data_IF_095246111814
#
_entry.id   IF_095246111814
#
_cell.length_a   1.000
_cell.length_b   1.000
_cell.length_c   1.000
_cell.angle_alpha   90.00
_cell.angle_beta   90.00
_cell.angle_gamma   90.00
#
_symmetry.space_group_name_H-M   'P 1'
#
loop_
_entity.id
_entity.type
_entity.pdbx_description
1 polymer ?
#
# COMPACT_ATOMS: atom_id res chain seq x y z
N UNK A 1 0.17 -8.57 -4.34
CA UNK A 1 0.67 -7.37 -5.02
C UNK A 1 -0.44 -6.16 -4.69
N UNK A 2 0.10 -5.33 -4.39
CA UNK A 2 -1.68 -4.30 -4.32
C UNK A 2 -1.07 -2.94 -5.00
N UNK A 3 -2.17 -2.40 -5.82
CA UNK A 3 -1.78 -1.46 -6.86
C UNK A 3 -2.55 -0.36 -6.32
N UNK A 4 -2.00 0.65 -6.48
CA UNK A 4 -3.07 1.81 -6.65
C UNK A 4 -2.81 2.58 -7.76
N UNK A 5 -4.22 3.58 -7.61
CA UNK A 5 -4.25 4.07 -9.44
C UNK A 5 -5.92 5.18 -8.74
N UNK A 6 -5.60 6.34 -9.87
CA UNK A 6 -7.56 6.92 -9.80
C UNK A 6 -7.38 6.81 -10.72
N UNK A 7 -8.85 7.45 -11.09
CA UNK A 7 -9.74 7.84 -12.68
C UNK A 7 -10.53 8.93 -12.01
N UNK A 8 -10.71 9.72 -13.04
CA UNK A 8 -12.04 10.95 -12.94
C UNK A 8 -12.63 11.02 -14.71
N UNK A 9 -13.65 11.51 -14.60
CA UNK A 9 -13.97 11.40 -16.15
C UNK A 9 -12.83 11.66 -17.23
N UNK A 10 -11.70 12.52 -16.89
CA UNK A 10 -11.14 13.16 -18.34
C UNK A 10 -9.84 12.54 -18.38
N UNK A 11 -9.35 11.76 -17.28
CA UNK A 11 -7.84 11.54 -17.34
C UNK A 11 -8.02 10.25 -15.70
N UNK A 12 -7.17 9.62 -16.78
CA UNK A 12 -6.81 8.26 -15.44
C UNK A 12 -5.14 8.55 -15.19
N UNK A 13 -4.70 7.52 -13.78
CA UNK A 13 -3.63 7.64 -13.85
C UNK A 13 -2.72 6.61 -14.70
N UNK A 14 -1.58 7.63 -15.22
CA UNK A 14 -0.74 7.21 -16.41
C UNK A 14 0.16 6.56 -16.17
N UNK A 15 0.71 5.55 -14.89
CA UNK A 15 1.46 4.66 -14.21
C UNK A 15 1.08 4.17 -12.82
N UNK A 16 0.69 2.88 -13.06
CA UNK A 16 0.52 1.94 -11.92
C UNK A 16 0.87 2.48 -10.61
N UNK A 17 1.03 2.62 -9.42
CA UNK A 17 1.62 2.50 -8.48
C UNK A 17 2.00 1.00 -7.66
N UNK A 18 2.60 0.77 -7.64
CA UNK A 18 3.15 -1.06 -7.14
C UNK A 18 3.37 -0.76 -5.56
N UNK A 19 2.76 -1.00 -4.82
CA UNK A 19 3.01 -1.22 -2.96
C UNK A 19 2.88 -2.75 -2.43
N UNK A 20 3.84 -2.41 -1.15
CA UNK A 20 4.50 -4.15 -0.57
C UNK A 20 5.28 -4.86 -0.98
N UNK A 21 6.46 -4.74 -1.69
CA UNK A 21 7.41 -5.16 -2.52
C UNK A 21 8.19 -5.26 -1.12
N UNK A 22 8.22 -5.41 -0.16
CA UNK A 22 9.42 -6.26 0.95
C UNK A 22 9.77 -7.28 0.91
N UNK A 23 10.64 -7.68 0.10
CA UNK A 23 11.68 -9.02 0.09
C UNK A 23 11.62 -9.46 1.38
N UNK A 24 11.48 -11.14 1.15
CA UNK A 24 11.77 -11.78 2.93
C UNK A 24 13.18 -11.48 3.34
N UNK A 25 12.88 -10.90 4.53
CA UNK A 25 14.39 -9.85 4.82
C UNK A 25 14.56 -10.90 6.45
N UNK A 26 16.05 -11.22 6.45
CA UNK A 26 16.56 -11.64 7.60
C UNK A 26 16.69 -10.69 8.57
N UNK A 27 15.67 -11.25 9.62
CA UNK A 27 15.81 -10.13 10.83
C UNK A 27 17.13 -10.62 11.44
N UNK A 28 18.40 -10.37 11.68
CA UNK A 28 18.53 -10.44 12.84
C UNK A 28 19.01 -10.43 14.04
N UNK A 29 18.36 -10.98 14.79
CA UNK A 29 17.95 -11.13 16.47
C UNK A 29 19.45 -10.28 16.83
N UNK A 30 19.11 -8.89 17.95
CA UNK A 30 20.32 -8.53 18.07
C UNK A 30 21.23 -9.19 19.08
N UNK A 31 23.13 -9.89 18.28
CA UNK A 31 23.83 -10.54 19.01
C UNK A 31 23.96 -10.37 20.54
N UNK A 32 23.95 -11.33 21.26
CA UNK A 32 24.05 -11.17 22.90
C UNK A 32 25.71 -10.70 23.02
N UNK A 33 26.25 -9.67 23.97
CA UNK A 33 27.97 -9.21 23.69
C UNK A 33 28.35 -10.95 24.21
N UNK A 34 29.78 -11.20 23.73
CA UNK A 34 30.30 -12.28 23.50
C UNK A 34 30.96 -12.18 25.20
N UNK A 35 31.19 -13.07 25.96
CA UNK A 35 31.38 -13.23 27.33
C UNK A 35 33.17 -12.36 27.50
N UNK A 36 33.69 -12.08 28.00
CA UNK A 36 35.23 -11.42 28.25
C UNK A 36 35.71 -11.94 29.53
N UNK A 37 36.86 -12.82 29.10
CA UNK A 37 37.17 -13.46 30.54
C UNK A 37 37.12 -12.25 31.75
N UNK A 38 37.11 -12.53 32.96
CA UNK A 38 37.65 -12.13 33.82
C UNK A 38 39.50 -12.44 35.34
N UNK A 39 39.57 -11.37 35.84
CA UNK A 39 40.63 -11.54 36.18
C UNK A 39 40.80 -12.59 37.37
N UNK A 40 39.75 -13.11 37.94
CA UNK A 40 39.53 -14.26 38.97
C UNK A 40 38.97 -15.24 38.47
N UNK A 41 38.70 -15.56 36.81
CA UNK A 41 38.29 -16.50 36.63
C UNK A 41 38.93 -17.74 35.76
N UNK A 42 38.68 -19.09 36.47
CA UNK A 42 39.13 -19.88 35.90
C UNK A 42 39.11 -20.09 34.09
N UNK A 43 40.13 -20.92 33.62
CA UNK A 43 39.58 -21.47 32.66
C UNK A 43 38.11 -22.08 31.89
N UNK A 44 38.34 -23.11 32.65
CA UNK A 44 36.92 -23.98 32.95
C UNK A 44 35.69 -23.33 32.79
N UNK A 45 35.60 -22.62 33.87
CA UNK A 45 34.16 -21.57 34.18
C UNK A 45 34.00 -20.39 32.84
N UNK A 46 35.33 -19.66 32.49
CA UNK A 46 35.07 -19.20 31.43
C UNK A 46 34.70 -19.88 30.28
N UNK A 47 35.01 -21.44 30.10
CA UNK A 47 34.68 -22.07 28.97
C UNK A 47 32.96 -22.23 29.02
N UNK A 48 32.42 -22.56 30.33
CA UNK A 48 31.21 -22.74 30.75
C UNK A 48 30.97 -21.72 30.19
N UNK A 49 30.71 -20.95 30.34
CA UNK A 49 29.97 -19.30 30.21
C UNK A 49 29.74 -18.74 29.01
N UNK A 50 31.27 -19.48 27.94
CA UNK A 50 31.18 -18.98 26.42
C UNK A 50 29.87 -19.91 25.75
N UNK A 51 30.02 -21.34 26.30
CA UNK A 51 28.94 -22.43 25.77
C UNK A 51 27.66 -22.30 26.21
N UNK A 52 27.57 -21.31 27.35
CA UNK A 52 25.82 -21.16 27.67
C UNK A 52 25.70 -19.67 27.13
N UNK A 53 26.93 -19.66 26.32
CA UNK A 53 26.34 -17.82 25.69
C UNK A 53 26.42 -18.26 24.31
N UNK A 54 27.15 -19.15 23.70
CA UNK A 54 26.54 -19.86 22.49
C UNK A 54 24.99 -20.26 22.15
N UNK A 55 24.95 -21.60 23.50
CA UNK A 55 23.55 -22.13 23.41
C UNK A 55 22.21 -20.49 23.54
N UNK A 56 22.32 -19.52 24.40
CA UNK A 56 21.43 -18.44 24.26
C UNK A 56 21.97 -17.68 22.80
N UNK A 57 22.59 -18.06 21.83
CA UNK A 57 22.76 -17.26 20.68
C UNK A 57 20.97 -16.82 19.83
N UNK A 58 20.77 -16.21 19.46
CA UNK A 58 19.35 -15.85 18.72
C UNK A 58 19.31 -16.69 17.42
N UNK A 59 18.49 -17.58 16.75
CA UNK A 59 18.91 -18.20 15.97
C UNK A 59 18.42 -17.46 14.35
N UNK A 60 18.93 -17.69 13.48
CA UNK A 60 18.23 -16.17 12.55
C UNK A 60 16.76 -16.49 12.58
N UNK A 61 15.92 -15.92 12.50
CA UNK A 61 14.32 -16.15 11.94
C UNK A 61 14.32 -15.64 10.86
N UNK A 62 13.46 -16.45 10.23
CA UNK A 62 12.86 -15.76 8.83
C UNK A 62 11.12 -15.05 8.97
N UNK A 63 11.37 -13.75 8.98
CA UNK A 63 10.16 -13.51 9.63
C UNK A 63 9.73 -13.09 8.50
N UNK A 64 8.30 -13.96 8.44
CA UNK A 64 7.30 -13.64 7.16
C UNK A 64 6.94 -12.41 7.42
N UNK A 65 6.48 -11.52 6.66
CA UNK A 65 5.75 -10.18 6.66
C UNK A 65 4.42 -10.25 7.10
N UNK A 66 4.01 -9.97 8.14
CA UNK A 66 3.06 -9.66 8.47
C UNK A 66 1.73 -9.33 8.21
N UNK A 67 1.28 -9.18 7.55
CA UNK A 67 0.07 -8.71 6.97
C UNK A 67 0.04 -7.52 5.99
N UNK A 68 -0.01 -7.51 4.66
CA UNK A 68 0.18 -6.68 3.42
C UNK A 68 -0.93 -5.73 3.44
N UNK A 69 -1.30 -5.26 4.90
CA UNK A 69 -2.25 -3.89 4.47
C UNK A 69 -1.56 -2.72 4.20
N UNK A 70 -1.98 -1.97 3.06
CA UNK A 70 -1.87 -0.06 3.15
C UNK A 70 -1.27 0.04 4.87
N UNK A 71 -0.31 0.99 5.58
CA UNK A 71 -0.05 1.57 6.20
C UNK A 71 -0.82 3.19 5.93
N UNK A 72 -1.70 3.91 7.01
CA UNK A 72 -1.78 5.44 7.34
C UNK A 72 -0.72 5.78 6.88
N UNK A 73 0.52 5.92 7.21
CA UNK A 73 2.22 6.52 6.65
C UNK A 73 2.07 6.70 5.42
N UNK A 74 2.07 5.32 4.92
CA UNK A 74 2.54 5.00 3.31
C UNK A 74 1.81 5.94 2.40
N UNK A 75 0.33 5.61 2.77
CA UNK A 75 -0.68 5.81 2.25
C UNK A 75 -0.97 7.35 1.76
N UNK A 76 0.14 8.38 3.17
CA UNK A 76 -0.17 9.64 3.50
C UNK A 76 0.79 10.18 2.10
N UNK A 77 2.39 9.55 2.49
CA UNK A 77 3.61 9.85 2.22
C UNK A 77 3.44 9.82 0.21
N UNK A 78 2.72 8.39 -0.04
CA UNK A 78 3.15 8.32 -1.44
C UNK A 78 2.19 8.37 -2.47
N UNK A 79 0.19 8.30 -1.70
CA UNK A 79 -0.82 8.24 -2.72
C UNK A 79 -1.47 9.47 -2.19
N UNK A 80 -2.08 9.80 -1.02
CA UNK A 80 -2.88 11.04 -1.29
C UNK A 80 -2.09 12.11 -1.58
N UNK A 81 -0.84 12.89 -1.45
CA UNK A 81 0.07 13.72 -1.94
C UNK A 81 -0.33 13.63 -3.92
N UNK A 82 -0.35 12.84 -4.55
CA UNK A 82 -0.40 11.99 -5.80
C UNK A 82 -1.97 12.76 -6.20
N UNK A 83 -3.00 12.16 -5.22
CA UNK A 83 -4.04 12.49 -5.33
C UNK A 83 -4.62 14.14 -4.95
N UNK A 84 -4.27 14.62 -3.96
CA UNK A 84 -4.12 16.44 -4.13
C UNK A 84 -3.91 16.82 -5.31
N UNK A 85 -2.73 16.67 -5.97
CA UNK A 85 -2.19 16.80 -7.05
C UNK A 85 -2.93 16.81 -8.48
N UNK A 86 -3.74 15.61 -8.19
CA UNK A 86 -5.09 15.22 -9.44
C UNK A 86 -6.03 16.10 -9.36
N UNK A 87 -6.81 16.59 -8.14
CA UNK A 87 -7.79 16.74 -7.96
C UNK A 87 -7.39 18.75 -8.22
N UNK A 88 -6.23 19.39 -7.79
CA UNK A 88 -6.01 20.71 -7.35
C UNK A 88 -5.41 20.62 -9.61
N UNK A 89 -5.66 19.93 -10.09
CA UNK A 89 -4.99 20.11 -11.39
C UNK A 89 -6.15 19.75 -12.08
N UNK A 90 -6.99 19.01 -11.57
CA UNK A 90 -8.87 19.19 -12.08
C UNK A 90 -9.86 20.56 -11.64
N UNK A 91 -9.65 20.68 -10.94
CA UNK A 91 -10.29 22.31 -10.36
C UNK A 91 -9.43 23.48 -10.89
N UNK A 92 -8.31 23.53 -11.78
CA UNK A 92 -7.89 24.24 -13.13
C UNK A 92 -8.74 24.02 -14.04
N UNK A 93 -9.27 23.45 -14.13
CA UNK A 93 -9.51 22.98 -15.42
C UNK A 93 -11.58 23.52 -15.42
N UNK A 94 -12.61 23.02 -14.26
CA UNK A 94 -13.96 23.65 -14.13
C UNK A 94 -13.50 23.75 -13.03
N UNK A 95 -14.72 25.35 -12.70
CA UNK A 95 -15.29 25.61 -11.46
C UNK A 95 -15.82 24.75 -10.90
N UNK A 96 -16.33 22.89 -11.23
CA UNK A 96 -17.26 22.33 -10.53
C UNK A 96 -16.40 21.24 -9.51
N UNK A 97 -17.09 21.43 -8.37
CA UNK A 97 -16.80 20.16 -7.23
C UNK A 97 -16.52 19.21 -7.46
N UNK A 98 -15.11 19.14 -7.11
CA UNK A 98 -14.13 18.05 -7.25
C UNK A 98 -14.45 17.40 -5.71
N UNK A 99 -14.44 16.30 -5.98
CA UNK A 99 -14.90 15.45 -4.41
C UNK A 99 -13.72 13.88 -4.85
N UNK A 100 -13.65 13.51 -3.37
CA UNK A 100 -12.65 12.45 -3.65
C UNK A 100 -13.16 11.03 -3.58
N UNK A 101 -13.65 10.27 -4.12
CA UNK A 101 -13.95 9.20 -3.62
C UNK A 101 -13.08 8.08 -3.04
N UNK A 102 -12.95 7.43 -2.00
CA UNK A 102 -11.91 6.02 -1.33
C UNK A 102 -13.04 4.98 -0.61
N UNK A 103 -12.33 3.76 -0.51
CA UNK A 103 -12.81 3.23 0.42
C UNK A 103 -13.00 3.23 2.12
N UNK A 104 -13.23 2.06 2.44
CA UNK A 104 -13.05 2.34 4.46
C UNK A 104 -12.27 2.01 4.42
N UNK A 105 -10.90 1.63 3.59
CA UNK A 105 -9.87 1.38 4.04
C UNK A 105 -9.22 1.70 5.40
N UNK A 106 -9.12 1.21 6.85
CA UNK A 106 -8.63 1.97 8.00
C UNK A 106 -7.31 2.94 7.47
N UNK A 107 -6.59 2.71 6.43
CA UNK A 107 -5.16 3.40 6.24
C UNK A 107 -5.93 5.14 5.82
N UNK A 108 -6.99 5.11 5.18
CA UNK A 108 -7.73 6.31 5.33
C UNK A 108 -7.74 7.24 5.68
N UNK A 109 -7.95 6.66 7.17
CA UNK A 109 -8.26 7.44 8.59
C UNK A 109 -10.29 7.17 8.18
N UNK A 110 -10.65 6.15 7.87
CA UNK A 110 -12.42 6.01 8.22
C UNK A 110 -12.92 5.22 9.50
N UNK A 111 -12.01 5.58 10.08
CA UNK A 111 -12.32 4.36 11.42
C UNK A 111 -12.69 5.24 12.44
N UNK A 112 -13.33 4.51 14.01
CA UNK A 112 -13.91 5.53 15.06
C UNK A 112 -12.74 6.54 15.53
N UNK A 113 -11.42 6.21 15.52
CA UNK A 113 -10.57 7.41 15.91
C UNK A 113 -10.14 8.39 14.69
N UNK A 114 -11.23 8.36 13.81
CA UNK A 114 -10.89 9.22 12.39
C UNK A 114 -10.64 10.71 12.57
N UNK A 115 -10.84 11.04 13.13
CA UNK A 115 -11.45 12.93 13.56
C UNK A 115 -9.89 13.69 13.81
N UNK A 116 -8.93 12.58 14.45
CA UNK A 116 -7.61 13.53 14.40
C UNK A 116 -6.47 12.46 13.37
N UNK A 117 -7.15 11.51 12.67
CA UNK A 117 -6.12 10.91 11.75
C UNK A 117 -5.50 11.91 11.12
N UNK A 118 -3.52 11.22 11.05
CA UNK A 118 -3.10 11.95 9.92
C UNK A 118 -3.64 12.78 8.53
N UNK A 119 -4.44 11.54 8.08
CA UNK A 119 -4.86 11.21 6.56
C UNK A 119 -5.96 12.18 6.47
N UNK A 120 -6.94 12.42 7.83
CA UNK A 120 -8.10 13.30 7.40
C UNK A 120 -7.24 14.49 7.72
N UNK A 121 -6.72 14.48 8.23
CA UNK A 121 -5.87 16.46 8.52
C UNK A 121 -5.62 16.80 7.52
N UNK A 122 -5.15 16.18 6.62
CA UNK A 122 -3.94 16.25 5.68
C UNK A 122 -5.13 17.10 4.41
N UNK A 123 -5.97 15.83 4.15
CA UNK A 123 -7.45 16.07 3.46
C UNK A 123 -8.13 17.60 3.69
N UNK A 124 -8.26 17.72 4.51
CA UNK A 124 -8.48 19.39 5.49
C UNK A 124 -7.89 20.15 5.06
N UNK A 125 -6.57 20.04 5.19
CA UNK A 125 -5.79 21.43 5.10
C UNK A 125 -5.51 21.29 3.73
N UNK A 126 -5.56 20.51 2.89
CA UNK A 126 -5.40 20.24 1.17
C UNK A 126 -7.21 21.01 0.64
N UNK A 127 -8.06 20.67 1.50
CA UNK A 127 -9.23 21.58 1.09
C UNK A 127 -9.87 19.71 -0.07
N UNK A 128 -9.36 18.98 0.57
CA UNK A 128 -10.32 17.95 -0.02
C UNK A 128 -11.42 17.06 0.49
N UNK A 129 -12.43 17.33 -0.49
CA UNK A 129 -14.13 17.15 -0.03
C UNK A 129 -13.75 15.60 -0.14
N UNK A 130 -14.35 14.95 0.91
CA UNK A 130 -14.51 13.01 0.75
C UNK A 130 -16.09 12.46 0.48
N UNK A 131 -16.37 11.72 -0.66
CA UNK A 131 -17.48 11.32 -0.67
C UNK A 131 -17.82 10.04 0.43
N UNK A 132 -19.00 10.30 1.20
CA UNK A 132 -18.98 9.40 2.43
C UNK A 132 -19.79 7.98 0.99
N UNK A 133 -18.72 6.82 1.68
CA UNK A 133 -19.14 5.60 0.81
C UNK A 133 -19.50 4.91 1.17
N UNK A 134 -20.61 4.10 0.87
CA UNK A 134 -21.21 3.08 2.12
C UNK A 134 -20.20 1.88 2.25
N UNK A 135 -20.55 1.07 3.49
CA UNK A 135 -19.17 -0.01 3.62
C UNK A 135 -20.05 -1.29 2.66
N UNK A 136 -18.89 -1.50 2.07
CA UNK A 136 -19.14 -2.99 1.34
C UNK A 136 -20.16 -3.20 0.03
N UNK A 137 -19.86 -1.56 -0.69
CA UNK A 137 -20.44 -1.30 -1.89
C UNK A 137 -19.54 -0.75 -2.82
N UNK A 138 -18.28 -2.05 -3.39
CA UNK A 138 -17.74 -2.00 -4.56
C UNK A 138 -18.07 -1.22 -5.63
N UNK A 139 -19.73 -1.90 -6.04
CA UNK A 139 -20.09 -1.48 -7.18
C UNK A 139 -20.61 -0.13 -7.41
N UNK A 140 -20.37 0.45 -6.43
CA UNK A 140 -20.43 2.31 -6.52
C UNK A 140 -19.04 2.93 -6.54
N UNK A 141 -17.65 1.61 -7.34
CA UNK A 141 -16.64 2.70 -6.86
C UNK A 141 -16.23 2.50 -8.18
N UNK A 142 -15.89 3.75 -8.85
CA UNK A 142 -15.74 3.82 -10.84
C UNK A 142 -13.77 3.02 -11.12
N UNK A 143 -12.97 2.67 -9.96
CA UNK A 143 -12.32 2.24 -9.74
C UNK A 143 -12.31 0.80 -9.88
N UNK A 144 -12.98 0.14 -9.11
CA UNK A 144 -13.50 -1.12 -8.78
C UNK A 144 -13.61 -1.86 -10.37
N UNK A 145 -14.75 -1.29 -11.04
CA UNK A 145 -15.34 -1.21 -12.29
C UNK A 145 -14.30 -1.70 -13.39
N UNK A 146 -12.84 -0.25 -13.48
CA UNK A 146 -12.21 -0.55 -14.32
C UNK A 146 -10.97 -2.11 -13.82
N UNK A 147 -11.22 -2.43 -12.43
CA UNK A 147 -10.71 -3.14 -12.28
C UNK A 147 -11.50 -5.07 -12.55
N UNK A 148 -12.89 -4.80 -12.78
CA UNK A 148 -13.05 -5.63 -13.49
C UNK A 148 -13.18 -6.31 -14.72
N UNK A 149 -12.83 -4.60 -15.38
CA UNK A 149 -12.34 -5.21 -16.96
C UNK A 149 -11.02 -5.95 -16.99
N UNK A 150 -9.86 -5.48 -16.42
CA UNK A 150 -8.67 -5.52 -15.84
C UNK A 150 -8.44 -7.27 -15.85
N UNK A 151 -9.05 -7.71 -14.80
CA UNK A 151 -9.21 -9.18 -14.25
C UNK A 151 -9.41 -10.31 -14.90
N UNK A 152 -10.21 -10.66 -15.70
CA UNK A 152 -10.63 -11.19 -17.12
C UNK A 152 -9.35 -11.26 -18.34
N UNK A 153 -8.91 -10.03 -18.42
CA UNK A 153 -7.75 -9.95 -19.35
C UNK A 153 -6.76 -10.57 -19.16
N UNK A 154 -6.23 -10.16 -17.93
CA UNK A 154 -4.81 -10.81 -16.93
C UNK A 154 -4.93 -12.01 -16.66
N UNK A 155 -6.27 -12.84 -16.42
CA UNK A 155 -6.44 -14.31 -16.63
C UNK A 155 -5.95 -15.31 -17.76
N UNK A 156 -6.61 -14.72 -18.87
CA UNK A 156 -5.65 -15.08 -20.51
C UNK A 156 -4.91 -15.12 -20.46
N UNK A 157 -3.88 -14.56 -19.97
CA UNK A 157 -2.77 -14.46 -20.08
C UNK A 157 -1.82 -15.23 -19.43
N UNK A 158 -0.41 -15.19 -19.59
CA UNK A 158 0.64 -16.97 -18.57
C UNK A 158 1.61 -15.53 -18.35
N UNK A 159 1.75 -15.85 -16.79
CA UNK A 159 3.34 -15.17 -16.06
C UNK A 159 3.98 -15.68 -15.27
N UNK A 160 5.12 -15.68 -15.57
CA UNK A 160 5.83 -16.94 -14.36
C UNK A 160 6.61 -15.65 -13.13
N UNK A 161 6.69 -14.44 -13.53
CA UNK A 161 7.32 -13.64 -12.44
C UNK A 161 6.49 -12.44 -11.78
N UNK A 162 6.65 -11.98 -10.89
CA UNK A 162 6.04 -11.16 -10.30
C UNK A 162 6.37 -9.31 -11.06
N UNK A 163 7.08 -9.28 -12.13
CA UNK A 163 7.57 -8.52 -13.04
C UNK A 163 6.71 -8.19 -14.11
N UNK A 164 6.85 -9.45 -14.52
CA UNK A 164 5.64 -9.87 -15.70
C UNK A 164 4.29 -9.58 -15.44
N UNK A 165 3.90 -9.74 -14.22
CA UNK A 165 2.60 -9.23 -13.46
C UNK A 165 2.31 -8.00 -13.69
N UNK A 166 3.43 -7.13 -12.99
CA UNK A 166 3.17 -5.84 -12.73
C UNK A 166 3.00 -4.88 -14.43
N UNK A 167 3.89 -5.96 -15.37
CA UNK A 167 4.24 -5.12 -16.88
C UNK A 167 3.27 -5.39 -17.62
N UNK A 168 2.42 -6.65 -17.09
CA UNK A 168 1.04 -6.92 -17.68
C UNK A 168 -0.21 -6.26 -17.20
N UNK A 169 0.27 -5.89 -15.75
CA UNK A 169 -0.81 -4.84 -15.21
C UNK A 169 -1.41 -3.18 -15.66
N UNK A 170 0.12 -2.85 -16.36
CA UNK A 170 0.42 -1.62 -16.85
C UNK A 170 -0.12 -1.57 -17.96
N UNK A 171 0.40 -2.68 -19.00
CA UNK A 171 -0.27 -2.47 -20.22
C UNK A 171 -1.85 -2.96 -20.73
N UNK A 172 -2.52 -3.58 -19.44
CA UNK A 172 -3.84 -3.79 -19.67
C UNK A 172 -4.91 -2.69 -19.38
N UNK A 173 -3.73 -1.66 -18.59
CA UNK A 173 -4.39 -0.75 -17.58
C UNK A 173 -4.09 0.79 -18.99
N UNK A 174 -3.09 0.27 -19.73
CA UNK A 174 -2.95 1.61 -20.16
C UNK A 174 -3.95 1.61 -21.83
N UNK A 175 -4.62 0.12 -22.17
CA UNK A 175 -5.16 -0.18 -23.01
C UNK A 175 -7.09 0.45 -22.48
N UNK A 176 -7.52 0.70 -21.29
CA UNK A 176 -8.61 1.00 -21.35
C UNK A 176 -8.38 2.54 -21.22
N UNK A 177 -9.71 2.23 -22.61
CA UNK A 177 -10.07 3.79 -22.65
C UNK A 177 -10.77 4.41 -22.03
N UNK A 178 -10.84 6.04 -22.06
CA UNK A 178 -11.11 7.04 -21.00
C UNK A 178 -13.17 6.91 -21.66
N UNK A 179 -13.54 6.20 -22.46
CA UNK A 179 -14.80 6.14 -23.41
C UNK A 179 -15.19 5.08 -22.20
N UNK A 180 -14.42 3.79 -21.94
CA UNK A 180 -14.65 2.51 -21.44
C UNK A 180 -15.03 3.07 -20.06
N UNK A 181 -14.40 3.85 -19.06
CA UNK A 181 -13.83 4.82 -17.56
C UNK A 181 -15.10 5.33 -17.60
N UNK A 182 -15.96 6.39 -18.53
CA UNK A 182 -17.34 7.32 -18.88
C UNK A 182 -17.70 5.97 -18.58
N UNK A 183 -18.33 5.33 -19.36
CA UNK A 183 -19.84 4.30 -19.37
C UNK A 183 -19.99 3.92 -18.15
N UNK A 184 -18.33 3.15 -17.72
CA UNK A 184 -18.74 2.97 -15.88
C UNK A 184 -19.19 3.57 -15.30
N UNK A 185 -18.78 5.00 -15.42
CA UNK A 185 -18.81 6.21 -14.39
C UNK A 185 -20.45 6.25 -14.94
N UNK A 186 -21.18 6.44 -15.68
CA UNK A 186 -22.66 6.40 -16.35
C UNK A 186 -23.68 5.53 -15.53
N UNK A 187 -22.74 4.44 -15.32
CA UNK A 187 -23.36 2.97 -15.18
C UNK A 187 -23.62 3.12 -13.37
N UNK A 188 -23.16 3.70 -12.79
CA UNK A 188 -23.24 3.80 -11.25
C UNK A 188 -24.83 4.97 -11.36
N UNK A 189 -25.43 4.41 -9.68
CA UNK A 189 -26.92 4.96 -9.32
C UNK A 189 -26.64 6.46 -8.84
#
# INVERSE_FOLDING_TARGET
LHVAAWVNWHKKTEKLEFYNNEEEHTERPRRLVKPRSRKYETKEEFNARIRKWEALLPHEQVVKPKGNGMTQKYYIERLLLVYVKAVQKARLRDSKPWILQEDNDPSHGNGPRSLYGLAVKLKDNNWIDCLTHPPQSPDLNPIEACWNIIKPRIRKRTWRTLEELKAILQEEWDKITMEEIRARITEMP
#
